data_IF_557765680232
#
_entry.id   IF_557765680232
#
_cell.length_a   1.000
_cell.length_b   1.000
_cell.length_c   1.000
_cell.angle_alpha   90.00
_cell.angle_beta   90.00
_cell.angle_gamma   90.00
#
_symmetry.space_group_name_H-M   'P 1'
#
loop_
_entity.id
_entity.type
_entity.pdbx_description
1 polymer ?
#
# COMPACT_ATOMS: atom_id res chain seq x y z
N UNK A 1 12.75 9.84 -15.00
CA UNK A 1 11.68 10.19 -13.84
C UNK A 1 10.43 10.54 -13.60
N UNK A 2 9.87 9.30 -14.05
CA UNK A 2 8.27 9.51 -13.38
C UNK A 2 8.09 9.23 -12.01
N UNK A 3 8.14 10.29 -11.16
CA UNK A 3 8.24 9.88 -9.95
C UNK A 3 6.46 9.43 -9.40
N UNK A 4 7.01 8.54 -8.87
CA UNK A 4 6.09 7.97 -8.06
C UNK A 4 4.48 8.75 -7.42
N UNK A 5 3.97 9.65 -8.84
CA UNK A 5 3.13 10.57 -8.52
C UNK A 5 2.29 10.57 -7.21
N UNK A 6 2.22 8.95 -6.94
CA UNK A 6 0.89 8.24 -5.56
C UNK A 6 1.53 8.72 -4.73
N UNK A 7 3.52 8.98 -4.27
CA UNK A 7 3.69 9.15 -3.11
C UNK A 7 3.47 10.65 -2.60
N UNK A 8 3.43 11.31 -3.32
CA UNK A 8 2.84 12.96 -2.94
C UNK A 8 1.53 12.51 -2.24
N UNK A 9 0.77 12.19 -2.97
CA UNK A 9 -0.94 12.12 -2.96
C UNK A 9 -1.14 11.52 -1.43
N UNK A 10 -0.20 10.63 -1.26
CA UNK A 10 -0.64 9.68 -0.18
C UNK A 10 0.34 10.66 1.20
N UNK A 11 1.37 11.49 0.88
CA UNK A 11 2.04 12.07 1.98
C UNK A 11 1.14 13.09 2.52
N UNK A 12 0.98 13.86 1.06
CA UNK A 12 -0.46 14.84 1.66
C UNK A 12 -1.82 14.63 2.23
N UNK A 13 -2.26 13.23 1.64
CA UNK A 13 -3.53 12.46 1.98
C UNK A 13 -3.34 12.14 4.06
N UNK A 14 -1.96 12.07 4.72
CA UNK A 14 -1.62 11.67 5.90
C UNK A 14 -1.42 12.69 6.69
N UNK A 15 -1.20 13.96 6.35
CA UNK A 15 -1.27 15.21 6.67
C UNK A 15 0.21 15.76 7.11
N UNK A 16 1.01 14.88 5.67
CA UNK A 16 2.22 15.49 6.12
C UNK A 16 2.48 17.28 6.14
N UNK A 17 2.95 17.81 6.58
CA UNK A 17 3.05 19.27 6.69
C UNK A 17 4.26 19.99 5.42
N UNK A 18 3.83 21.45 5.34
CA UNK A 18 4.33 21.84 4.47
C UNK A 18 6.00 22.38 4.09
N UNK A 19 6.97 22.43 5.70
CA UNK A 19 7.86 22.45 6.29
C UNK A 19 8.72 20.74 5.83
N UNK A 20 7.96 19.63 6.06
CA UNK A 20 8.59 18.16 6.15
C UNK A 20 8.71 18.11 4.30
N UNK A 21 9.40 19.02 3.27
CA UNK A 21 9.42 18.98 1.90
C UNK A 21 10.63 18.07 1.78
N UNK A 22 10.80 16.96 2.71
CA UNK A 22 11.39 15.99 2.12
C UNK A 22 10.28 14.93 1.74
N UNK A 23 9.25 14.32 1.59
CA UNK A 23 8.44 13.61 1.83
C UNK A 23 7.33 14.99 0.37
N UNK A 24 7.02 16.22 -0.03
CA UNK A 24 6.19 16.71 -0.81
C UNK A 24 6.97 17.40 -1.54
N UNK A 25 8.02 17.12 -2.04
CA UNK A 25 9.25 18.00 -2.72
C UNK A 25 10.31 17.00 -3.02
N UNK A 26 10.09 16.44 -4.84
CA UNK A 26 10.81 15.80 -5.85
C UNK A 26 12.57 16.45 -6.02
N UNK A 27 12.58 17.21 -6.05
CA UNK A 27 13.72 17.63 -6.09
C UNK A 27 14.82 18.47 -4.44
N UNK A 28 13.73 17.58 -3.33
CA UNK A 28 14.42 18.03 -2.29
C UNK A 28 15.85 16.90 -2.00
N UNK A 29 16.86 17.31 -1.38
CA UNK A 29 18.13 16.28 -1.47
C UNK A 29 18.03 15.30 -0.76
N UNK A 30 16.83 15.18 0.10
CA UNK A 30 16.55 14.14 1.39
C UNK A 30 15.12 13.52 0.62
N UNK A 31 14.45 13.67 -0.56
CA UNK A 31 13.58 13.34 -0.94
C UNK A 31 13.28 12.04 -0.73
N UNK A 32 12.12 11.46 -0.16
CA UNK A 32 12.09 10.27 0.11
C UNK A 32 10.50 9.68 0.12
N UNK A 33 10.26 8.93 -0.37
CA UNK A 33 8.63 8.19 -0.12
C UNK A 33 8.57 8.11 1.47
N UNK A 34 6.97 8.13 1.70
CA UNK A 34 6.72 7.62 3.65
C UNK A 34 7.00 6.13 3.14
N UNK A 35 7.28 6.15 4.77
CA UNK A 35 8.00 4.46 4.98
C UNK A 35 6.45 3.78 5.16
N UNK A 36 5.32 4.05 4.95
CA UNK A 36 3.86 3.32 5.15
C UNK A 36 3.21 3.15 3.70
N UNK A 37 3.95 4.26 2.65
CA UNK A 37 3.14 4.19 1.13
C UNK A 37 3.09 2.51 0.65
N UNK A 38 4.25 1.49 0.96
CA UNK A 38 3.82 0.35 0.07
C UNK A 38 2.88 -0.55 0.75
N UNK A 39 2.38 -0.55 2.09
CA UNK A 39 0.61 -0.68 2.03
C UNK A 39 -0.28 -0.73 1.13
N UNK A 40 -0.09 0.57 0.41
CA UNK A 40 -0.98 0.73 -0.81
C UNK A 40 -0.56 0.12 -1.80
N UNK A 41 0.45 -0.50 -2.16
CA UNK A 41 0.56 -1.59 -3.33
C UNK A 41 -0.01 -2.45 -3.83
N UNK A 42 -0.63 -3.31 -2.34
CA UNK A 42 -1.16 -4.40 -2.47
C UNK A 42 -2.61 -4.05 -3.11
N UNK A 43 -3.33 -2.54 -3.22
CA UNK A 43 -4.50 -2.36 -3.44
C UNK A 43 -4.36 -1.39 -4.74
N UNK A 44 -3.39 -0.63 -4.97
CA UNK A 44 -3.32 -0.11 -5.85
C UNK A 44 -2.92 -0.13 -7.38
N UNK A 45 -1.49 -1.59 -7.06
CA UNK A 45 -1.02 -2.52 -8.34
C UNK A 45 -0.06 -1.36 -8.91
N UNK A 46 -0.59 -1.70 -10.20
CA UNK A 46 -0.57 -0.72 -11.45
C UNK A 46 -1.00 -0.05 -12.26
N UNK A 47 -2.68 -0.09 -11.79
CA UNK A 47 -3.23 1.43 -12.12
C UNK A 47 -2.94 2.73 -11.39
N UNK A 48 -3.10 3.69 -12.20
CA UNK A 48 -2.75 4.81 -12.05
C UNK A 48 -4.30 6.07 -12.20
N UNK A 49 -5.43 5.16 -11.99
CA UNK A 49 -6.82 5.76 -11.87
C UNK A 49 -7.41 5.40 -10.67
N UNK A 50 -8.80 5.64 -10.58
CA UNK A 50 -9.70 5.38 -9.84
C UNK A 50 -10.20 3.75 -9.99
N UNK A 51 -9.56 3.29 -8.61
CA UNK A 51 -10.31 1.45 -9.19
C UNK A 51 -11.34 1.04 -8.14
N UNK A 52 -12.13 -0.41 -8.29
CA UNK A 52 -12.91 -0.51 -7.36
C UNK A 52 -12.08 -1.17 -5.98
N UNK A 53 -12.13 -0.59 -4.93
CA UNK A 53 -11.67 -1.51 -3.59
C UNK A 53 -12.33 -2.45 -3.37
N UNK A 54 -13.19 -3.05 -3.27
CA UNK A 54 -13.82 -3.97 -3.35
C UNK A 54 -13.44 -5.14 -4.42
N UNK A 55 -13.64 -5.34 -5.38
CA UNK A 55 -13.32 -5.82 -6.17
C UNK A 55 -11.87 -6.44 -6.21
N UNK A 56 -10.92 -5.15 -5.66
CA UNK A 56 -9.76 -6.05 -5.61
C UNK A 56 -9.18 -6.39 -4.47
N UNK A 57 -9.92 -6.41 -3.53
CA UNK A 57 -9.50 -7.25 -2.18
C UNK A 57 -9.55 -8.58 -2.25
N UNK A 58 -8.54 -8.79 -2.71
CA UNK A 58 -8.28 -10.59 -3.07
C UNK A 58 -8.69 -11.43 -1.79
N UNK A 59 -9.86 -12.24 -2.20
CA UNK A 59 -9.96 -13.54 -1.17
C UNK A 59 -9.38 -14.81 -1.84
N UNK A 60 -8.48 -15.23 -0.86
CA UNK A 60 -8.02 -16.41 -1.25
C UNK A 60 -9.03 -17.63 -0.55
N UNK A 61 -9.45 -18.47 -1.23
CA UNK A 61 -10.11 -19.55 -0.62
C UNK A 61 -9.44 -20.37 -0.05
N UNK A 62 -9.79 -20.50 1.67
CA UNK A 62 -9.34 -21.24 2.81
C UNK A 62 -10.08 -22.21 2.64
N UNK A 63 -9.70 -23.63 2.41
CA UNK A 63 -10.27 -25.03 2.75
C UNK A 63 -10.62 -24.92 4.11
N UNK A 64 -12.40 -24.68 4.23
CA UNK A 64 -12.90 -25.62 5.30
C UNK A 64 -13.45 -24.20 6.14
N UNK A 65 -13.23 -23.42 5.56
CA UNK A 65 -13.54 -21.81 5.73
C UNK A 65 -14.44 -21.16 5.32
N UNK A 66 -15.93 -20.30 5.74
CA UNK A 66 -16.84 -20.08 4.94
C UNK A 66 -16.30 -18.91 3.94
N UNK A 67 -16.75 -18.52 2.57
CA UNK A 67 -16.43 -17.65 2.48
C UNK A 67 -16.08 -16.59 2.82
N UNK A 68 -15.47 -15.40 2.26
CA UNK A 68 -14.62 -14.33 2.45
C UNK A 68 -15.88 -12.98 2.15
N UNK A 69 -16.60 -12.44 2.47
CA UNK A 69 -17.09 -11.43 1.79
C UNK A 69 -16.05 -10.19 2.43
N UNK A 70 -15.84 -9.40 1.52
CA UNK A 70 -15.36 -8.39 1.39
C UNK A 70 -15.98 -6.41 1.93
N UNK A 71 -17.46 -7.19 1.83
CA UNK A 71 -18.21 -6.01 2.33
C UNK A 71 -19.00 -5.47 3.60
N UNK A 72 -18.19 -7.01 3.90
CA UNK A 72 -18.55 -6.99 5.78
C UNK A 72 -17.39 -7.44 6.96
N UNK A 73 -16.10 -7.06 5.98
CA UNK A 73 -15.31 -7.16 6.39
C UNK A 73 -14.60 -5.77 7.19
N UNK A 74 -13.83 -5.95 8.27
CA UNK A 74 -12.91 -5.27 9.07
C UNK A 74 -11.84 -5.25 9.07
N UNK A 75 -10.45 -4.15 8.64
CA UNK A 75 -9.21 -3.68 9.02
C UNK A 75 -9.02 -4.00 10.17
N UNK A 76 -8.99 -4.99 11.21
CA UNK A 76 -8.81 -5.17 12.34
C UNK A 76 -7.53 -4.80 13.25
N UNK A 77 -6.63 -5.09 12.24
CA UNK A 77 -4.91 -5.20 12.59
C UNK A 77 -3.36 -5.16 12.22
N UNK A 78 -3.05 -4.46 11.66
CA UNK A 78 -1.44 -4.12 10.58
C UNK A 78 -0.39 -3.56 10.89
N UNK A 79 0.49 -4.46 10.48
CA UNK A 79 1.51 -4.87 10.90
C UNK A 79 2.56 -4.33 9.54
N UNK A 80 3.47 -3.72 9.88
CA UNK A 80 4.42 -3.36 8.46
C UNK A 80 6.03 -3.77 8.89
N UNK A 81 6.58 -4.25 8.53
CA UNK A 81 8.24 -4.55 8.47
C UNK A 81 8.64 -3.60 6.93
N UNK A 82 9.79 -2.65 7.16
CA UNK A 82 10.63 -2.02 6.13
C UNK A 82 12.01 -2.91 6.54
N UNK A 83 11.93 -3.59 5.22
CA UNK A 83 13.27 -4.65 5.08
C UNK A 83 14.27 -3.03 4.15
N UNK A 84 13.47 -2.36 3.21
CA UNK A 84 14.67 -1.91 2.65
C UNK A 84 13.45 -0.62 2.01
N UNK A 85 14.00 0.79 2.04
CA UNK A 85 13.22 1.93 1.61
C UNK A 85 12.80 1.74 0.70
N UNK A 86 11.49 2.46 0.02
CA UNK A 86 11.38 2.20 -1.47
C UNK A 86 12.00 3.38 -2.23
N UNK A 87 11.91 2.89 -3.46
CA UNK A 87 12.92 3.89 -4.01
C UNK A 87 12.06 4.98 -4.22
N UNK A 88 12.97 6.22 -4.80
CA UNK A 88 11.97 7.24 -4.95
C UNK A 88 11.56 7.65 -6.49
N UNK A 89 11.53 6.64 -6.97
CA UNK A 89 11.47 6.54 -8.89
C UNK A 89 10.86 5.42 -9.06
N UNK A 90 10.03 4.92 -9.77
CA UNK A 90 9.41 3.63 -10.33
C UNK A 90 10.19 3.93 -11.88
N UNK A 91 11.07 4.55 -12.17
CA UNK A 91 11.66 4.09 -13.64
C UNK A 91 12.76 3.09 -13.09
N UNK A 92 12.41 1.61 -13.74
CA UNK A 92 13.02 0.62 -13.86
C UNK A 92 12.93 -0.43 -12.66
N UNK A 93 11.86 0.01 -12.15
CA UNK A 93 10.90 -1.01 -10.45
C UNK A 93 10.30 -1.75 -11.04
N UNK A 94 10.31 -3.63 -10.91
CA UNK A 94 9.43 -4.43 -11.11
C UNK A 94 9.25 -4.75 -9.49
N UNK A 95 8.14 -5.04 -9.04
CA UNK A 95 8.32 -5.32 -7.41
C UNK A 95 6.89 -6.08 -7.88
N UNK A 96 7.05 -7.79 -7.18
CA UNK A 96 5.88 -8.62 -7.04
C UNK A 96 4.93 -8.43 -5.57
N UNK A 97 4.35 -8.86 -5.57
CA UNK A 97 3.22 -8.57 -4.44
C UNK A 97 2.71 -10.33 -4.10
N UNK A 98 3.11 -10.81 -2.80
CA UNK A 98 3.07 -12.35 -2.91
C UNK A 98 2.00 -12.52 -1.62
N UNK A 99 0.92 -12.64 -1.68
CA UNK A 99 0.26 -12.78 -0.48
C UNK A 99 -0.47 -14.20 -0.17
N UNK A 100 -0.21 -14.67 1.14
CA UNK A 100 -0.69 -15.62 2.01
C UNK A 100 -1.78 -15.44 3.00
N UNK A 101 -2.75 -16.43 2.91
CA UNK A 101 -3.42 -16.36 4.56
C UNK A 101 -2.24 -17.03 5.52
N UNK A 102 -2.02 -16.35 6.30
CA UNK A 102 -1.43 -17.48 7.27
C UNK A 102 -1.99 -17.80 8.58
N UNK A 103 -3.23 -17.85 8.87
CA UNK A 103 -3.89 -18.37 10.20
C UNK A 103 -5.69 -17.52 9.75
N UNK A 104 -6.14 -19.01 10.16
CA UNK A 104 -7.62 -18.41 10.42
C UNK A 104 -8.16 -18.72 11.88
N UNK A 105 -8.65 -17.78 12.70
CA UNK A 105 -9.08 -17.76 13.80
C UNK A 105 -10.27 -17.52 14.53
N UNK A 106 -11.24 -18.72 14.97
CA UNK A 106 -12.93 -18.08 15.44
C UNK A 106 -12.69 -17.57 16.78
N UNK A 107 -13.42 -16.72 16.85
CA UNK A 107 -13.27 -15.63 18.11
C UNK A 107 -14.40 -15.84 18.78
N UNK A 108 -15.25 -16.56 18.12
CA UNK A 108 -16.61 -16.36 18.78
C UNK A 108 -17.97 -16.50 17.97
#
# INVERSE_FOLDING_TARGET
MAPLLTTYLQANAIGVQQDERHFLYELHPKFAAFPTFPINLAFKQTDQDVFDFIARTTSAEVPGVPPFDAQRSVDGERGIEIIRPLPVSSDGLDLEIHNKVIGVYDKG
#
